data_IF_164972112363
#
_entry.id   IF_164972112363
#
_cell.length_a   1.000
_cell.length_b   1.000
_cell.length_c   1.000
_cell.angle_alpha   90.00
_cell.angle_beta   90.00
_cell.angle_gamma   90.00
#
_symmetry.space_group_name_H-M   'P 1'
#
loop_
_entity.id
_entity.type
_entity.pdbx_description
1 polymer ?
#
# COMPACT_ATOMS: atom_id res chain seq x y z
N UNK A 1 -32.43 4.31 -8.57
CA UNK A 1 -31.33 3.65 -9.01
C UNK A 1 -30.69 3.37 -8.55
N UNK A 2 -30.04 2.10 -7.91
CA UNK A 2 -29.11 1.74 -7.03
C UNK A 2 -27.72 2.10 -7.79
N UNK A 3 -27.42 3.54 -6.46
CA UNK A 3 -26.13 4.39 -6.72
C UNK A 3 -24.87 3.67 -6.54
N UNK A 4 -23.92 3.72 -8.13
CA UNK A 4 -22.27 2.86 -8.72
C UNK A 4 -21.64 2.41 -7.58
N UNK A 5 -21.34 3.19 -6.62
CA UNK A 5 -21.07 3.03 -5.47
C UNK A 5 -21.51 2.11 -4.15
N UNK A 6 -22.83 1.98 -4.32
CA UNK A 6 -23.36 0.64 -3.56
C UNK A 6 -22.96 -0.91 -4.18
N UNK A 7 -23.44 -0.84 -5.91
CA UNK A 7 -22.85 -2.02 -6.55
C UNK A 7 -21.74 -2.39 -6.87
N UNK A 8 -20.41 -1.70 -6.48
CA UNK A 8 -19.08 -1.74 -6.03
C UNK A 8 -18.60 -2.01 -5.10
N UNK A 9 -19.57 -1.84 -3.66
CA UNK A 9 -19.45 -2.10 -2.33
C UNK A 9 -19.75 -3.23 -2.13
N UNK A 10 -21.00 -3.63 -2.79
CA UNK A 10 -21.32 -5.25 -3.02
C UNK A 10 -20.91 -6.16 -3.72
N UNK A 11 -19.69 -6.05 -4.64
CA UNK A 11 -18.82 -6.56 -5.09
C UNK A 11 -17.31 -6.79 -4.21
N UNK A 12 -16.85 -5.60 -3.61
CA UNK A 12 -16.49 -5.76 -3.15
C UNK A 12 -16.26 -4.70 -2.02
N UNK A 13 -16.31 -5.04 -0.74
CA UNK A 13 -16.68 -4.12 0.26
C UNK A 13 -14.94 -3.84 1.31
N UNK A 14 -15.71 -2.64 0.49
CA UNK A 14 -14.57 -1.46 1.25
C UNK A 14 -13.96 -1.72 2.60
N UNK A 15 -12.87 -2.82 2.95
CA UNK A 15 -12.66 -3.47 4.38
C UNK A 15 -11.30 -3.44 4.22
N UNK A 16 -10.07 -3.02 5.54
CA UNK A 16 -9.10 -3.21 5.42
C UNK A 16 -8.37 -4.58 5.08
N UNK A 17 -7.37 -4.47 3.96
CA UNK A 17 -6.79 -5.68 3.22
C UNK A 17 -6.18 -6.28 4.38
N UNK A 18 -6.29 -7.98 4.39
CA UNK A 18 -5.48 -8.44 5.53
C UNK A 18 -4.90 -9.63 5.24
N UNK A 19 -5.20 -10.35 3.51
CA UNK A 19 -4.09 -11.03 3.05
C UNK A 19 -3.65 -11.04 1.27
N UNK A 20 -2.66 -11.79 0.82
CA UNK A 20 -2.34 -11.38 -0.98
C UNK A 20 -4.09 -11.52 -1.38
N UNK A 21 -5.09 -12.23 -1.15
CA UNK A 21 -5.77 -12.78 -2.21
C UNK A 21 -7.07 -11.67 -1.81
N UNK A 22 -6.68 -11.28 -0.79
CA UNK A 22 -8.17 -9.84 -0.63
C UNK A 22 -7.03 -8.78 -1.51
N UNK A 23 -5.99 -8.88 -1.55
CA UNK A 23 -5.04 -7.41 -2.01
C UNK A 23 -4.94 -7.26 -3.58
N UNK A 24 -4.99 -9.25 -4.63
CA UNK A 24 -5.06 -9.33 -5.81
C UNK A 24 -6.58 -9.19 -6.05
N UNK A 25 -7.92 -9.08 -5.29
CA UNK A 25 -8.59 -9.14 -5.16
C UNK A 25 -8.95 -7.58 -5.83
N UNK A 26 -8.39 -6.33 -4.93
CA UNK A 26 -8.27 -5.58 -4.64
C UNK A 26 -7.97 -4.64 -5.86
N UNK A 27 -6.93 -4.56 -6.16
CA UNK A 27 -6.23 -4.69 -7.87
C UNK A 27 -6.87 -4.78 -8.62
N UNK A 28 -7.33 -5.74 -9.00
CA UNK A 28 -8.07 -6.10 -9.86
C UNK A 28 -9.40 -5.05 -10.45
N UNK A 29 -10.15 -5.14 -8.91
CA UNK A 29 -10.93 -3.69 -9.27
C UNK A 29 -10.76 -2.57 -9.28
N UNK A 30 -9.73 -2.28 -8.88
CA UNK A 30 -8.78 -0.79 -8.79
C UNK A 30 -8.71 -0.91 -10.11
N UNK A 31 -7.96 -2.07 -10.64
CA UNK A 31 -7.41 -1.80 -12.30
C UNK A 31 -8.56 -1.80 -13.51
N UNK A 32 -9.57 -2.55 -13.23
CA UNK A 32 -11.10 -2.65 -14.24
C UNK A 32 -11.52 -1.04 -13.63
N UNK A 33 -11.53 -0.11 -13.22
CA UNK A 33 -11.66 0.93 -13.04
C UNK A 33 -10.56 2.16 -13.33
N UNK A 34 -9.43 1.91 -12.94
CA UNK A 34 -8.44 3.11 -14.32
C UNK A 34 -8.67 2.74 -15.90
N UNK A 35 -8.73 1.44 -15.96
CA UNK A 35 -8.87 1.67 -17.19
C UNK A 35 -9.82 2.55 -17.98
N UNK A 36 -11.05 2.70 -16.78
CA UNK A 36 -12.05 3.55 -17.24
C UNK A 36 -12.43 5.02 -16.73
N UNK A 37 -10.94 5.35 -16.76
CA UNK A 37 -10.71 6.99 -15.64
C UNK A 37 -11.54 8.15 -16.36
N UNK A 38 -11.13 7.88 -17.52
CA UNK A 38 -11.50 8.94 -18.38
C UNK A 38 -13.65 9.35 -18.43
N UNK A 39 -14.00 7.79 -18.01
CA UNK A 39 -15.51 7.46 -17.97
C UNK A 39 -16.11 7.33 -16.72
N UNK A 40 -15.63 7.28 -15.56
CA UNK A 40 -16.42 7.07 -14.03
C UNK A 40 -16.98 8.45 -13.58
N UNK A 41 -18.10 8.07 -12.68
CA UNK A 41 -18.98 9.30 -12.03
C UNK A 41 -17.70 9.04 -10.54
N UNK A 42 -18.35 10.31 -10.11
CA UNK A 42 -17.78 10.57 -8.70
C UNK A 42 -18.24 9.74 -7.84
N UNK A 43 -19.34 8.86 -7.53
CA UNK A 43 -19.76 7.68 -7.00
C UNK A 43 -17.92 6.77 -6.99
N UNK A 44 -17.38 6.44 -8.33
CA UNK A 44 -16.88 5.22 -8.55
C UNK A 44 -15.28 5.70 -8.52
N UNK A 45 -15.15 7.51 -8.50
CA UNK A 45 -14.22 8.08 -8.31
C UNK A 45 -13.84 7.74 -6.90
N UNK A 46 -14.77 8.33 -5.82
CA UNK A 46 -14.74 8.18 -4.68
C UNK A 46 -14.14 6.42 -3.93
N UNK A 47 -14.73 5.75 -4.78
CA UNK A 47 -14.48 4.44 -4.18
C UNK A 47 -13.27 4.25 -4.56
N UNK A 48 -12.56 4.13 -6.10
CA UNK A 48 -11.15 4.19 -6.03
C UNK A 48 -10.12 4.92 -5.65
N UNK A 49 -10.31 5.68 -5.09
CA UNK A 49 -9.89 6.72 -4.03
C UNK A 49 -9.20 5.69 -2.75
N UNK A 50 -10.59 5.54 -2.07
CA UNK A 50 -10.82 4.77 -1.08
C UNK A 50 -9.75 3.50 -0.80
N UNK A 51 -10.09 2.96 -2.28
CA UNK A 51 -9.60 1.39 -2.34
C UNK A 51 -8.09 1.30 -2.66
N UNK A 52 -7.40 2.44 -3.30
CA UNK A 52 -6.27 2.92 -3.56
C UNK A 52 -5.41 3.10 -2.51
N UNK A 53 -6.24 4.07 -1.38
CA UNK A 53 -5.64 4.35 -0.04
C UNK A 53 -5.51 2.94 0.79
N UNK A 54 -6.26 1.84 1.16
CA UNK A 54 -6.55 0.50 1.46
C UNK A 54 -5.13 -0.21 0.95
N UNK A 55 -5.25 -0.38 -0.69
CA UNK A 55 -4.09 -0.80 -1.32
C UNK A 55 -2.96 -0.83 -0.85
N UNK A 56 -2.63 0.57 -1.02
CA UNK A 56 -1.34 1.19 -0.25
C UNK A 56 -0.88 1.12 0.80
N UNK A 57 -1.77 1.30 1.85
CA UNK A 57 -1.56 0.75 3.25
C UNK A 57 -0.75 -0.45 3.47
N UNK A 58 -1.62 -1.62 2.99
CA UNK A 58 -1.29 -3.05 2.94
C UNK A 58 0.16 -3.47 2.24
N UNK A 59 0.61 -2.76 0.96
CA UNK A 59 1.69 -2.80 0.10
C UNK A 59 2.52 -2.53 1.22
N UNK A 60 2.52 -1.41 1.78
CA UNK A 60 3.57 -0.49 2.16
C UNK A 60 3.80 -1.57 4.04
N UNK A 61 2.44 -2.19 4.18
CA UNK A 61 3.28 -3.12 5.79
C UNK A 61 4.03 -4.43 4.70
N UNK A 62 3.03 -5.09 3.94
CA UNK A 62 3.52 -6.41 3.73
C UNK A 62 4.75 -6.67 2.60
N UNK A 63 5.07 -5.76 1.73
CA UNK A 63 5.58 -5.74 0.17
C UNK A 63 6.66 -4.55 0.33
N UNK A 64 7.10 -4.29 1.48
CA UNK A 64 8.06 -3.53 1.99
C UNK A 64 9.20 -4.19 2.36
N UNK A 65 8.63 -5.67 2.60
CA UNK A 65 9.65 -6.55 3.51
C UNK A 65 9.63 -8.11 2.03
N UNK A 66 9.00 -7.81 1.17
CA UNK A 66 8.71 -9.07 0.53
C UNK A 66 9.08 -9.07 -0.66
N UNK A 67 10.33 -9.01 -1.20
CA UNK A 67 10.35 -9.91 -2.44
C UNK A 67 11.42 -11.01 -1.87
N UNK A 68 11.30 -12.28 -2.08
CA UNK A 68 12.48 -12.83 -1.12
C UNK A 68 13.94 -13.13 -2.19
N UNK A 69 13.58 -12.07 -3.09
CA UNK A 69 14.78 -11.95 -3.45
C UNK A 69 15.41 -11.05 -2.26
N UNK A 70 16.97 -11.37 -2.48
CA UNK A 70 18.20 -11.27 -2.00
C UNK A 70 18.23 -9.59 -2.61
N UNK A 71 19.24 -8.84 -2.32
CA UNK A 71 19.46 -7.53 -2.63
C UNK A 71 20.54 -7.89 -4.13
N UNK A 72 21.13 -9.02 -4.00
CA UNK A 72 21.55 -9.23 -5.22
C UNK A 72 20.83 -9.68 -6.27
N UNK A 73 19.64 -10.57 -6.32
CA UNK A 73 18.91 -11.16 -7.08
C UNK A 73 17.82 -9.62 -7.47
N UNK A 74 17.76 -9.07 -6.92
CA UNK A 74 17.08 -7.64 -7.23
C UNK A 74 18.11 -7.09 -8.37
N UNK A 75 18.97 -7.02 -8.15
CA UNK A 75 20.86 -6.20 -9.27
C UNK A 75 20.53 -7.28 -10.58
N UNK A 76 20.47 -8.73 -10.48
CA UNK A 76 20.19 -9.64 -11.52
C UNK A 76 19.37 -8.95 -12.36
N UNK A 77 17.85 -9.35 -11.81
CA UNK A 77 16.24 -9.24 -12.49
C UNK A 77 16.77 -8.05 -13.42
N UNK A 78 17.02 -6.81 -12.79
CA UNK A 78 17.36 -5.36 -13.00
C UNK A 78 18.18 -5.56 -14.22
N UNK A 79 19.16 -6.38 -14.46
CA UNK A 79 19.98 -6.28 -15.18
C UNK A 79 19.32 -7.25 -16.41
N UNK A 80 18.65 -8.34 -16.19
CA UNK A 80 18.02 -9.46 -17.40
C UNK A 80 17.08 -8.45 -17.75
N UNK A 81 16.07 -7.72 -17.60
CA UNK A 81 14.96 -7.06 -18.07
C UNK A 81 15.62 -5.53 -18.81
N UNK A 82 16.57 -5.31 -18.42
CA UNK A 82 16.95 -4.36 -18.93
C UNK A 82 18.46 -4.92 -20.43
N UNK A 83 17.86 -6.08 -20.46
CA UNK A 83 19.32 -6.79 -21.22
C UNK A 83 20.61 -6.62 -21.20
N UNK A 84 21.22 -5.94 -19.59
CA UNK A 84 22.49 -5.24 -19.47
C UNK A 84 23.11 -7.34 -18.79
N UNK A 85 24.67 -6.82 -19.66
CA UNK A 85 25.45 -7.71 -19.22
C UNK A 85 25.98 -8.10 -18.01
N UNK A 86 26.81 -9.48 -17.22
CA UNK A 86 28.06 -9.02 -15.84
C UNK A 86 28.87 -8.10 -16.51
N UNK A 87 29.60 -7.65 -17.69
CA UNK A 87 30.50 -7.05 -18.11
C UNK A 87 29.90 -5.47 -17.66
N UNK A 88 28.61 -4.80 -17.84
CA UNK A 88 28.20 -3.79 -17.66
C UNK A 88 27.74 -3.93 -15.67
N UNK A 89 27.89 -4.63 -14.89
CA UNK A 89 28.05 -4.28 -14.01
C UNK A 89 29.22 -3.45 -13.26
N UNK A 90 30.27 -4.45 -13.65
CA UNK A 90 31.60 -3.81 -13.04
C UNK A 90 31.77 -2.10 -13.70
N UNK A 91 31.30 -1.70 -15.01
CA UNK A 91 31.04 -0.70 -15.58
C UNK A 91 30.50 0.90 -14.77
N UNK A 92 29.32 0.06 -14.55
CA UNK A 92 28.36 0.75 -14.19
C UNK A 92 28.76 1.15 -12.62
N UNK A 93 29.45 0.32 -11.79
CA UNK A 93 29.78 0.77 -10.60
C UNK A 93 31.06 1.10 -10.32
N UNK A 94 31.78 1.49 -11.47
CA UNK A 94 33.62 1.84 -11.67
C UNK A 94 34.33 0.68 -11.09
N UNK A 95 33.71 -0.32 -10.64
CA UNK A 95 34.66 -1.49 -9.96
C UNK A 95 35.64 -1.84 -10.86
N UNK A 96 36.70 -2.45 -10.42
CA UNK A 96 37.67 -3.42 -11.06
C UNK A 96 36.71 -5.10 -11.15
N UNK A 97 37.11 -5.77 -12.47
CA UNK A 97 36.57 -7.14 -12.83
C UNK A 97 36.80 -7.78 -12.05
N UNK A 98 37.72 -7.78 -10.96
CA UNK A 98 37.61 -8.36 -9.73
C UNK A 98 36.69 -8.52 -8.65
N UNK A 99 36.63 -6.96 -8.14
CA UNK A 99 35.66 -6.65 -7.04
C UNK A 99 34.45 -6.89 -7.84
N UNK A 100 34.18 -6.70 -8.91
CA UNK A 100 32.66 -6.77 -9.42
C UNK A 100 32.65 -8.21 -9.98
N UNK A 101 33.19 -8.76 -10.02
CA UNK A 101 32.87 -10.46 -10.23
C UNK A 101 32.28 -10.91 -8.86
N UNK A 102 33.40 -10.90 -7.22
CA UNK A 102 33.10 -11.20 -6.18
C UNK A 102 31.93 -10.91 -5.72
N UNK A 103 31.41 -9.23 -6.15
CA UNK A 103 29.78 -9.04 -5.75
C UNK A 103 28.97 -9.54 -6.17
N UNK A 104 29.02 -10.01 -7.32
CA UNK A 104 27.97 -10.64 -8.75
C UNK A 104 27.72 -12.09 -8.52
N UNK A 105 28.95 -12.58 -7.26
CA UNK A 105 28.62 -13.90 -7.56
C UNK A 105 28.38 -14.38 -5.67
N UNK A 106 28.07 -12.80 -4.75
CA UNK A 106 27.58 -12.67 -3.47
C UNK A 106 28.37 -13.25 -2.34
N UNK A 107 29.79 -12.71 -2.49
CA UNK A 107 31.16 -13.35 -2.18
C UNK A 107 31.29 -11.47 -1.31
N UNK A 108 30.78 -10.86 -1.80
CA UNK A 108 31.00 -9.56 -1.36
C UNK A 108 29.53 -8.89 -1.16
N UNK A 109 29.33 -7.94 -0.57
CA UNK A 109 27.91 -7.07 -0.40
C UNK A 109 28.07 -6.11 -0.68
N UNK A 110 26.68 -5.36 -1.50
CA UNK A 110 26.72 -4.25 -1.88
C UNK A 110 27.05 -2.49 -1.15
N UNK A 111 27.92 -1.94 -1.19
CA UNK A 111 28.04 -1.19 -0.90
C UNK A 111 27.18 0.04 -0.72
N UNK A 112 26.68 0.94 -0.06
CA UNK A 112 25.72 1.86 -0.12
C UNK A 112 26.01 2.69 -1.03
N UNK A 113 27.42 3.48 -1.48
CA UNK A 113 27.73 3.82 -2.87
C UNK A 113 27.14 3.29 -4.35
N UNK A 114 27.42 1.73 -4.43
CA UNK A 114 26.82 1.12 -5.12
C UNK A 114 25.06 1.39 -5.11
N UNK A 115 24.45 0.94 -4.06
CA UNK A 115 22.92 1.23 -3.98
C UNK A 115 22.55 2.30 -4.78
N UNK A 116 23.12 3.50 -4.07
CA UNK A 116 22.72 4.44 -5.05
C UNK A 116 22.76 4.78 -6.06
N UNK A 117 23.91 4.38 -6.84
CA UNK A 117 24.01 3.99 -8.46
C UNK A 117 23.23 3.14 -8.97
N UNK A 118 23.16 2.08 -7.99
CA UNK A 118 21.87 1.55 -8.87
C UNK A 118 20.33 1.71 -8.86
N UNK A 119 20.17 2.63 -7.47
CA UNK A 119 19.18 2.93 -7.42
C UNK A 119 18.63 3.68 -8.77
N UNK A 120 19.62 4.76 -8.49
CA UNK A 120 19.29 6.03 -9.82
C UNK A 120 19.02 5.70 -11.27
N UNK A 121 20.25 4.52 -11.21
CA UNK A 121 20.09 4.08 -13.07
C UNK A 121 18.96 3.38 -13.37
N UNK A 122 18.34 2.40 -12.44
CA UNK A 122 17.12 1.74 -12.75
C UNK A 122 15.43 2.73 -12.32
N UNK A 123 15.85 3.66 -11.51
CA UNK A 123 14.83 4.84 -11.00
C UNK A 123 14.00 3.82 -10.18
N UNK A 124 14.33 2.87 -9.23
CA UNK A 124 13.76 2.24 -8.26
C UNK A 124 14.49 2.31 -6.91
N UNK A 125 13.52 2.18 -6.05
CA UNK A 125 13.85 2.62 -4.65
C UNK A 125 14.80 1.94 -3.76
N UNK A 126 15.85 2.62 -3.34
CA UNK A 126 17.30 1.87 -2.99
C UNK A 126 16.89 1.06 -1.91
N UNK A 127 15.72 1.04 -0.85
CA UNK A 127 15.33 0.08 0.06
C UNK A 127 15.74 -1.30 -0.65
N UNK A 128 14.94 -1.60 -1.93
CA UNK A 128 15.79 -2.65 -2.65
C UNK A 128 16.55 -3.68 -2.60
N UNK A 129 18.07 -3.09 -2.39
CA UNK A 129 19.12 -3.32 -1.97
C UNK A 129 19.59 -3.57 -1.17
N UNK A 130 18.91 -2.86 -0.11
CA UNK A 130 19.33 -3.03 1.35
C UNK A 130 19.47 -4.65 2.20
N UNK A 131 20.01 -5.06 2.68
CA UNK A 131 20.38 -6.58 3.01
C UNK A 131 18.93 -6.21 4.49
N UNK A 132 18.13 -7.69 4.37
CA UNK A 132 16.66 -7.92 5.00
C UNK A 132 16.98 -7.77 6.30
N UNK A 133 16.68 -6.32 6.99
CA UNK A 133 17.72 -6.66 8.57
C UNK A 133 15.93 -6.69 9.20
N UNK A 134 16.31 -8.19 9.61
CA UNK A 134 15.49 -8.08 10.78
C UNK A 134 15.42 -7.41 11.95
N UNK A 135 14.41 -6.11 11.71
CA UNK A 135 14.34 -4.94 12.90
C UNK A 135 13.60 -6.14 14.21
N UNK A 136 13.92 -6.30 15.37
CA UNK A 136 13.52 -7.04 16.17
C UNK A 136 12.08 -5.99 16.19
N UNK A 137 11.01 -6.58 16.18
CA UNK A 137 9.73 -5.75 16.23
C UNK A 137 9.73 -5.09 17.46
N UNK A 138 9.92 -3.65 17.07
CA UNK A 138 9.07 -2.62 17.80
C UNK A 138 7.75 -2.70 17.02
N UNK A 139 7.01 -2.70 18.32
CA UNK A 139 5.39 -2.85 17.65
C UNK A 139 5.32 -1.10 17.10
N UNK A 140 4.89 -1.14 15.90
CA UNK A 140 5.23 0.28 15.48
C UNK A 140 3.42 0.73 16.11
N UNK A 141 3.79 1.99 16.51
CA UNK A 141 2.65 2.37 16.54
C UNK A 141 2.20 3.32 15.37
N UNK A 142 1.28 2.50 14.94
CA UNK A 142 0.87 2.71 13.19
C UNK A 142 -0.07 4.49 13.29
N UNK A 143 0.46 5.56 13.23
CA UNK A 143 -0.27 6.52 13.23
C UNK A 143 -1.67 6.63 12.67
N UNK A 144 -1.62 5.24 11.78
CA UNK A 144 -2.94 5.66 11.30
C UNK A 144 -4.13 4.60 12.16
N UNK A 145 -3.42 3.66 12.47
CA UNK A 145 -4.28 3.01 13.72
C UNK A 145 -4.40 3.99 15.23
N UNK A 146 -3.45 5.07 15.50
CA UNK A 146 -3.42 6.15 16.27
C UNK A 146 -4.51 6.87 16.10
N UNK A 147 -4.93 7.37 14.92
CA UNK A 147 -6.16 8.14 14.20
C UNK A 147 -7.20 7.52 14.39
N UNK A 148 -7.66 6.47 13.95
CA UNK A 148 -8.45 5.04 14.33
C UNK A 148 -9.07 5.29 15.09
N UNK A 149 -7.77 4.81 16.42
CA UNK A 149 -8.08 4.52 18.00
C UNK A 149 -8.51 6.19 18.39
N UNK A 150 -8.16 7.31 17.71
CA UNK A 150 -8.56 8.99 18.34
C UNK A 150 -9.68 8.85 18.33
N UNK A 151 -10.34 8.87 17.09
CA UNK A 151 -11.60 9.30 16.18
C UNK A 151 -12.91 8.08 17.05
N UNK A 152 -12.10 6.66 17.03
CA UNK A 152 -13.16 6.05 18.05
C UNK A 152 -12.75 6.32 19.52
N UNK A 153 -11.88 6.99 20.00
CA UNK A 153 -12.02 7.13 21.46
C UNK A 153 -12.77 8.18 22.13
N UNK A 154 -12.89 9.29 20.46
CA UNK A 154 -13.53 10.64 20.64
C UNK A 154 -15.23 10.67 20.36
N UNK A 155 -15.90 9.37 19.93
CA UNK A 155 -16.59 8.65 19.65
C UNK A 155 -17.28 8.21 21.12
N UNK A 156 -16.29 7.08 21.70
CA UNK A 156 -16.64 6.66 23.04
C UNK A 156 -16.68 7.42 23.93
N UNK A 157 -16.10 8.50 23.95
CA UNK A 157 -16.04 9.22 24.74
C UNK A 157 -17.69 10.41 25.05
N UNK A 158 -17.99 11.01 23.87
CA UNK A 158 -19.38 11.38 23.81
C UNK A 158 -20.29 10.44 23.97
N UNK A 159 -20.34 9.34 23.77
CA UNK A 159 -21.29 8.17 24.25
C UNK A 159 -21.06 7.40 25.31
N UNK A 160 -20.11 7.66 25.96
CA UNK A 160 -20.09 6.63 27.96
C UNK A 160 -21.18 7.31 28.63
N UNK A 161 -21.15 8.72 28.31
CA UNK A 161 -22.17 9.17 29.51
C UNK A 161 -23.46 8.92 29.24
N UNK A 162 -24.48 8.88 28.05
CA UNK A 162 -25.60 8.23 27.71
C UNK A 162 -25.87 7.10 28.19
N UNK A 163 -27.00 7.20 29.09
CA UNK A 163 -27.97 5.47 28.79
C UNK A 163 -28.06 5.07 27.92
N UNK A 164 -28.28 3.67 27.84
CA UNK A 164 -28.44 2.52 26.62
C UNK A 164 -30.15 3.58 25.77
N UNK A 165 -31.10 3.87 27.10
CA UNK A 165 -32.28 4.10 26.01
C UNK A 165 -31.65 5.76 25.02
N UNK A 166 -31.08 6.25 26.07
CA UNK A 166 -30.56 7.75 25.60
C UNK A 166 -29.82 7.55 24.08
N UNK A 167 -28.50 6.12 24.33
CA UNK A 167 -28.15 5.94 23.05
C UNK A 167 -28.95 5.49 21.73
N UNK A 168 -30.22 4.79 22.51
CA UNK A 168 -31.24 4.71 21.10
C UNK A 168 -31.90 6.02 20.75
N UNK A 169 -32.03 6.68 21.48
CA UNK A 169 -32.96 7.87 21.29
C UNK A 169 -32.01 8.70 20.47
N UNK A 170 -30.61 9.00 20.52
CA UNK A 170 -29.62 9.41 19.85
C UNK A 170 -29.64 8.73 18.18
N UNK A 171 -29.62 7.61 18.24
CA UNK A 171 -29.78 6.66 16.89
C UNK A 171 -30.56 6.69 15.91
N UNK A 172 -31.59 7.02 16.91
CA UNK A 172 -33.04 7.45 15.83
C UNK A 172 -33.16 8.97 15.56
N UNK A 173 -32.97 9.45 16.24
CA UNK A 173 -33.04 11.26 15.71
C UNK A 173 -31.92 10.70 14.53
N UNK A 174 -31.09 10.81 14.60
CA UNK A 174 -29.51 10.85 13.46
C UNK A 174 -30.29 10.42 12.31
N UNK A 175 -31.13 9.12 12.45
CA UNK A 175 -31.82 8.60 11.77
C UNK A 175 -33.02 9.44 11.17
N UNK A 176 -33.35 10.26 11.61
CA UNK A 176 -34.76 11.08 11.15
C UNK A 176 -33.80 12.40 10.32
N UNK A 177 -33.16 12.68 10.60
CA UNK A 177 -32.19 13.49 9.78
C UNK A 177 -31.91 13.46 8.87
N UNK A 178 -31.47 12.25 8.62
CA UNK A 178 -31.07 11.72 6.91
C UNK A 178 -32.64 11.55 6.17
N UNK A 179 -33.34 11.43 6.58
CA UNK A 179 -35.25 11.20 6.13
C UNK A 179 -35.67 12.67 5.93
N UNK A 180 -34.88 13.41 6.73
CA UNK A 180 -35.76 15.16 6.56
C UNK A 180 -34.74 15.58 5.86
N UNK A 181 -33.38 15.77 5.43
CA UNK A 181 -32.52 16.34 4.95
C UNK A 181 -32.00 15.72 3.48
N UNK A 182 -32.53 14.54 3.12
CA UNK A 182 -32.76 14.66 1.63
C UNK A 182 -33.28 15.37 0.87
N UNK A 183 -32.99 16.46 -0.36
CA UNK A 183 -33.28 17.24 -1.09
C UNK A 183 -34.21 16.24 -2.12
N UNK A 184 -35.38 16.80 -2.07
CA UNK A 184 -36.13 16.85 -2.91
C UNK A 184 -35.87 17.63 -4.46
N UNK A 185 -35.52 16.34 -5.40
CA UNK A 185 -35.11 16.76 -6.34
C UNK A 185 -34.28 15.07 -7.32
#
# INVERSE_FOLDING_TARGET
MVSKYKALTERLPLRPIKSEEELDAALAVASELYLKINSLNTDEEDYLDVLSTLIAQYEKVHHARDSNFTPLEHVKYLFEVNQLKQSDFGKLLSLPSGRASEIWNGHRDLTKTHIAILAKRFCVNAALFLPKVVVPTIETKNPDKKVASKVFSKIKKALDPLEPEQRQMVLESLGQYKQSNEPSE
#
